data_IF_352860054586
#
_entry.id   IF_352860054586
#
_cell.length_a   1.000
_cell.length_b   1.000
_cell.length_c   1.000
_cell.angle_alpha   90.00
_cell.angle_beta   90.00
_cell.angle_gamma   90.00
#
_symmetry.space_group_name_H-M   'P 1'
#
loop_
_entity.id
_entity.type
_entity.pdbx_description
1 polymer ?
#
# COMPACT_ATOMS: atom_id res chain seq x y z
N UNK A 1 -22.92 9.68 16.60
CA UNK A 1 -22.12 8.43 17.34
C UNK A 1 -21.96 7.52 16.22
N UNK A 2 -22.48 7.18 14.79
CA UNK A 2 -22.61 6.39 13.94
C UNK A 2 -21.67 6.39 13.49
N UNK A 3 -21.45 8.15 12.50
CA UNK A 3 -20.36 8.63 11.33
C UNK A 3 -18.69 8.41 12.08
N UNK A 4 -18.41 8.71 13.54
CA UNK A 4 -17.29 8.65 13.99
C UNK A 4 -16.34 6.80 13.80
N UNK A 5 -17.79 6.11 14.31
CA UNK A 5 -17.77 4.37 14.43
C UNK A 5 -16.86 4.08 12.72
N UNK A 6 -17.75 4.57 11.62
CA UNK A 6 -17.41 4.41 10.68
C UNK A 6 -16.34 4.76 10.08
N UNK A 7 -15.78 6.39 10.09
CA UNK A 7 -14.72 6.48 10.12
C UNK A 7 -13.72 6.04 10.53
N UNK A 8 -13.55 5.76 11.95
CA UNK A 8 -12.37 4.77 13.09
C UNK A 8 -12.41 3.71 12.28
N UNK A 9 -13.33 2.99 11.59
CA UNK A 9 -13.21 1.65 11.15
C UNK A 9 -12.41 1.95 9.78
N UNK A 10 -12.58 2.91 8.74
CA UNK A 10 -11.96 2.86 7.66
C UNK A 10 -10.46 3.58 7.83
N UNK A 11 -10.33 4.54 8.66
CA UNK A 11 -8.85 4.57 9.82
C UNK A 11 -7.99 3.27 10.26
N UNK A 12 -8.67 2.30 10.41
CA UNK A 12 -8.31 0.93 11.33
C UNK A 12 -7.68 0.13 10.68
N UNK A 13 -8.47 0.17 9.21
CA UNK A 13 -8.49 -0.56 7.79
C UNK A 13 -7.01 -0.09 7.07
N UNK A 14 -6.58 1.26 7.18
CA UNK A 14 -5.47 1.47 6.22
C UNK A 14 -4.34 1.23 7.61
N UNK A 15 -4.31 1.68 9.09
CA UNK A 15 -3.40 1.24 9.51
C UNK A 15 -2.69 -0.09 9.90
N UNK A 16 -3.86 -1.18 9.75
CA UNK A 16 -3.42 -2.41 9.98
C UNK A 16 -2.83 -3.09 8.89
N UNK A 17 -3.19 -2.52 7.70
CA UNK A 17 -2.49 -2.41 6.32
C UNK A 17 -0.80 -2.15 6.21
N UNK A 18 -1.14 -1.54 7.00
CA UNK A 18 0.21 -0.65 7.09
C UNK A 18 1.48 -0.94 7.53
N UNK A 19 0.61 -1.83 8.72
CA UNK A 19 1.83 -1.97 9.75
C UNK A 19 2.37 -3.42 9.47
N UNK A 20 0.92 -4.47 9.21
CA UNK A 20 1.65 -5.58 8.55
C UNK A 20 2.52 -5.67 7.55
N UNK A 21 2.28 -4.46 6.57
CA UNK A 21 3.32 -4.48 5.65
C UNK A 21 4.65 -4.21 5.62
N UNK A 22 4.76 -3.19 6.85
CA UNK A 22 5.96 -3.07 7.48
C UNK A 22 6.78 -4.25 7.45
N UNK A 23 6.01 -4.71 8.89
CA UNK A 23 6.24 -5.44 9.70
C UNK A 23 6.66 -6.91 8.69
N UNK A 24 5.84 -7.36 7.79
CA UNK A 24 6.46 -8.44 6.73
C UNK A 24 7.89 -8.03 5.57
N UNK A 25 7.54 -6.76 5.34
CA UNK A 25 9.10 -6.58 4.68
C UNK A 25 10.37 -5.98 5.48
N UNK A 26 9.96 -5.34 6.64
CA UNK A 26 11.07 -5.83 7.83
C UNK A 26 11.46 -7.45 7.72
N UNK A 27 10.99 -7.97 8.01
CA UNK A 27 11.26 -9.23 8.49
C UNK A 27 11.80 -9.95 6.62
N UNK A 28 10.74 -9.92 5.64
CA UNK A 28 11.53 -10.11 4.23
C UNK A 28 12.77 -9.88 4.16
N UNK A 29 12.65 -8.48 3.48
CA UNK A 29 13.97 -8.18 3.31
C UNK A 29 15.58 -8.43 4.13
N UNK A 30 15.20 -8.32 5.56
CA UNK A 30 16.01 -8.45 6.14
C UNK A 30 16.48 -9.80 5.97
N UNK A 31 15.56 -10.92 6.21
CA UNK A 31 16.07 -11.99 5.82
C UNK A 31 17.27 -12.42 4.55
N UNK A 32 16.59 -11.57 3.73
CA UNK A 32 17.52 -11.71 2.11
C UNK A 32 18.91 -10.61 2.49
N UNK A 33 19.00 -10.11 3.80
CA UNK A 33 20.82 -9.34 4.50
C UNK A 33 20.28 -8.50 3.55
N UNK A 34 19.18 -7.73 3.06
CA UNK A 34 18.97 -5.93 2.93
C UNK A 34 18.20 -5.36 4.15
N UNK A 35 17.94 -4.10 3.54
CA UNK A 35 17.06 -2.85 4.50
C UNK A 35 16.01 -2.71 3.20
N UNK A 36 14.86 -2.43 4.09
CA UNK A 36 13.68 -2.14 2.95
C UNK A 36 13.54 -0.85 2.86
N UNK A 37 13.68 -0.26 4.26
CA UNK A 37 13.23 1.47 4.08
C UNK A 37 14.69 2.09 4.44
N UNK A 38 15.09 3.67 4.47
CA UNK A 38 15.75 4.30 5.24
C UNK A 38 14.90 5.25 5.72
N UNK A 39 14.98 5.36 7.00
CA UNK A 39 14.18 6.15 8.26
C UNK A 39 13.50 7.16 7.53
N UNK A 40 13.99 8.09 7.04
CA UNK A 40 13.54 9.16 6.07
C UNK A 40 12.39 8.42 4.83
N UNK A 41 12.71 7.95 4.55
CA UNK A 41 12.03 7.01 3.82
C UNK A 41 10.66 6.54 4.07
N UNK A 42 10.73 6.01 5.12
CA UNK A 42 9.17 5.31 6.40
C UNK A 42 8.83 6.37 6.59
N UNK A 43 9.49 8.06 6.71
CA UNK A 43 8.51 9.06 7.25
C UNK A 43 7.85 9.35 6.08
N UNK A 44 8.46 9.63 4.62
CA UNK A 44 7.78 9.92 3.71
C UNK A 44 6.18 8.74 3.62
N UNK A 45 6.35 7.13 3.58
CA UNK A 45 5.79 6.33 3.53
C UNK A 45 4.22 6.43 4.54
N UNK A 46 4.52 7.17 5.77
CA UNK A 46 4.10 7.36 6.94
C UNK A 46 3.25 8.51 6.67
N UNK A 47 3.16 9.66 5.70
CA UNK A 47 2.76 10.56 5.19
C UNK A 47 1.86 10.60 4.36
N UNK A 48 1.75 9.57 3.29
CA UNK A 48 0.93 9.22 2.62
C UNK A 48 -0.16 7.91 2.81
N UNK A 49 0.35 7.08 3.65
CA UNK A 49 -0.40 5.63 4.02
C UNK A 49 -0.36 5.83 5.37
N UNK A 50 -0.53 6.89 6.14
CA UNK A 50 -1.36 7.17 7.18
C UNK A 50 -1.82 8.50 7.72
N UNK A 51 -1.28 9.24 7.27
CA UNK A 51 -1.24 10.64 7.77
C UNK A 51 -2.30 11.48 7.12
N UNK A 52 -2.02 11.47 5.93
CA UNK A 52 -2.74 12.28 5.19
C UNK A 52 -4.60 11.79 4.49
N UNK A 53 -4.51 10.14 4.73
CA UNK A 53 -5.88 9.49 4.94
C UNK A 53 -6.10 9.37 6.14
N UNK A 54 -6.01 9.34 7.13
CA UNK A 54 -6.60 9.15 8.41
C UNK A 54 -7.43 10.66 8.17
N UNK A 55 -6.40 11.71 8.02
CA UNK A 55 -7.57 13.31 8.20
C UNK A 55 -8.76 13.51 7.47
N UNK A 56 -8.28 12.68 5.87
CA UNK A 56 -9.03 12.17 4.96
C UNK A 56 -10.43 11.86 5.16
N UNK A 57 -10.48 10.63 6.17
CA UNK A 57 -11.47 9.91 6.52
C UNK A 57 -12.21 10.56 7.55
N UNK A 58 -10.92 11.02 8.73
CA UNK A 58 -11.71 11.89 10.32
C UNK A 58 -12.76 12.59 9.41
N UNK A 59 -12.70 13.91 8.59
CA UNK A 59 -13.53 15.15 7.62
C UNK A 59 -14.63 14.55 7.38
N UNK A 60 -14.51 13.49 6.53
CA UNK A 60 -15.47 13.13 5.78
C UNK A 60 -16.03 11.92 5.58
N UNK A 61 -16.04 11.37 6.97
CA UNK A 61 -16.93 9.98 7.51
C UNK A 61 -18.23 10.27 7.15
N UNK A 62 -18.70 9.41 7.14
CA UNK A 62 -20.15 9.32 6.41
C UNK A 62 -20.79 8.53 7.51
N UNK A 63 -21.99 8.51 7.79
CA UNK A 63 -22.77 7.66 8.44
C UNK A 63 -23.62 6.85 7.62
N UNK A 64 -23.30 5.42 8.40
CA UNK A 64 -23.78 4.37 7.46
C UNK A 64 -23.81 3.30 8.45
N UNK A 65 -24.86 2.32 8.29
CA UNK A 65 -25.22 0.80 9.48
C UNK A 65 -23.85 0.12 10.06
N UNK A 66 -23.54 0.44 11.01
CA UNK A 66 -22.36 -0.28 11.98
C UNK A 66 -22.69 -1.81 11.96
N UNK A 67 -21.69 -2.85 10.75
CA UNK A 67 -21.67 -4.13 10.57
C UNK A 67 -22.17 -4.68 11.86
N UNK A 68 -22.83 -5.56 11.75
CA UNK A 68 -23.21 -6.64 13.05
C UNK A 68 -22.21 -7.74 12.96
N UNK A 69 -21.61 -8.12 12.42
CA UNK A 69 -20.31 -9.32 12.34
C UNK A 69 -19.09 -8.57 12.78
N UNK A 70 -18.69 -9.35 13.77
CA UNK A 70 -17.72 -9.52 14.29
C UNK A 70 -16.61 -8.49 13.83
N UNK A 71 -16.37 -7.27 14.05
CA UNK A 71 -14.96 -6.10 13.31
C UNK A 71 -14.14 -6.72 12.97
N UNK A 72 -13.29 -7.66 13.69
CA UNK A 72 -11.98 -8.49 13.62
C UNK A 72 -11.99 -9.65 12.18
N UNK A 73 -13.36 -10.16 12.39
CA UNK A 73 -13.32 -10.97 10.47
C UNK A 73 -13.47 -10.34 9.54
N UNK A 74 -14.14 -8.69 9.89
CA UNK A 74 -14.31 -7.57 8.67
C UNK A 74 -12.79 -7.17 8.42
N UNK A 75 -12.11 -7.03 9.06
CA UNK A 75 -10.84 -6.51 9.33
C UNK A 75 -10.17 -7.42 8.50
N UNK A 76 -10.09 -8.94 8.78
CA UNK A 76 -8.74 -9.52 8.75
C UNK A 76 -9.37 -10.29 7.21
N UNK A 77 -10.72 -9.98 6.61
CA UNK A 77 -11.01 -10.50 5.07
C UNK A 77 -10.86 -9.24 4.58
N UNK A 78 -10.24 -8.00 4.95
CA UNK A 78 -9.63 -7.02 4.13
C UNK A 78 -8.21 -6.94 4.15
N UNK A 79 -7.88 -7.11 5.08
CA UNK A 79 -6.36 -6.66 5.50
C UNK A 79 -5.28 -7.64 5.11
N UNK A 80 -5.72 -9.11 5.50
CA UNK A 80 -4.84 -10.17 4.97
C UNK A 80 -4.67 -10.34 3.66
N UNK A 81 -5.54 -10.42 2.63
CA UNK A 81 -5.36 -10.23 1.37
C UNK A 81 -4.48 -9.20 0.82
N UNK A 82 -5.15 -8.16 0.66
CA UNK A 82 -4.64 -6.88 0.42
C UNK A 82 -2.72 -6.43 0.97
N UNK A 83 -2.48 -7.00 2.33
CA UNK A 83 -1.26 -6.84 2.70
C UNK A 83 -0.47 -7.81 2.19
N UNK A 84 -0.77 -9.52 1.85
CA UNK A 84 0.00 -10.12 1.38
C UNK A 84 0.32 -9.98 0.29
N UNK A 85 -0.55 -9.59 -0.88
CA UNK A 85 -0.52 -8.97 -2.48
C UNK A 85 0.20 -7.88 -2.31
N UNK A 86 0.18 -6.73 -1.56
CA UNK A 86 1.38 -5.69 -1.35
C UNK A 86 2.69 -6.43 -1.02
N UNK A 87 2.50 -7.11 -0.30
CA UNK A 87 4.05 -7.23 0.00
C UNK A 87 4.73 -8.12 -0.67
N UNK A 88 4.10 -9.46 -1.61
CA UNK A 88 4.39 -10.04 -2.83
C UNK A 88 5.09 -8.77 -3.74
N UNK A 89 4.38 -7.73 -4.47
CA UNK A 89 4.39 -7.10 -5.24
C UNK A 89 6.18 -5.98 -4.58
N UNK A 90 5.94 -5.77 -3.64
CA UNK A 90 6.75 -4.84 -2.86
C UNK A 90 8.29 -5.96 -2.71
N UNK A 91 7.84 -6.99 -2.47
CA UNK A 91 9.60 -8.13 -2.57
C UNK A 91 9.59 -8.23 -4.00
N UNK A 92 9.06 -8.60 -4.81
CA UNK A 92 9.91 -8.63 -6.35
C UNK A 92 9.98 -6.81 -6.63
N UNK A 93 9.89 -6.14 -6.55
CA UNK A 93 10.03 -5.01 -6.93
C UNK A 93 11.30 -5.06 -6.74
N UNK A 94 11.59 -5.04 -4.89
CA UNK A 94 12.63 -5.26 -4.00
C UNK A 94 13.91 -5.85 -4.72
N UNK A 95 13.55 -7.14 -5.12
CA UNK A 95 14.33 -8.32 -5.56
C UNK A 95 15.28 -7.87 -6.83
N UNK A 96 14.05 -7.27 -7.82
CA UNK A 96 14.25 -6.43 -9.71
C UNK A 96 15.26 -5.56 -9.34
N UNK A 97 15.22 -4.84 -8.23
CA UNK A 97 15.88 -3.30 -8.57
C UNK A 97 17.62 -3.92 -7.69
N UNK A 98 17.70 -4.97 -6.33
CA UNK A 98 18.54 -4.99 -5.41
C UNK A 98 19.36 -6.28 -6.32
N UNK A 99 18.93 -7.29 -6.88
CA UNK A 99 19.69 -8.15 -7.93
C UNK A 99 20.74 -7.61 -8.34
N UNK A 100 20.38 -6.72 -9.78
CA UNK A 100 21.02 -6.33 -10.90
C UNK A 100 21.94 -5.29 -10.00
N UNK A 101 21.58 -4.31 -8.96
CA UNK A 101 22.35 -3.59 -8.55
C UNK A 101 23.47 -3.96 -7.74
N UNK A 102 23.16 -5.12 -6.84
CA UNK A 102 24.29 -6.42 -5.97
C UNK A 102 25.10 -6.48 -7.34
N UNK A 103 24.72 -7.29 -7.76
CA UNK A 103 25.62 -7.73 -9.04
C UNK A 103 26.78 -7.41 -9.57
N UNK A 104 26.66 -5.67 -10.01
CA UNK A 104 27.14 -4.92 -10.64
C UNK A 104 28.16 -4.31 -9.64
N UNK A 105 27.94 -4.07 -8.71
CA UNK A 105 28.66 -3.72 -7.37
C UNK A 105 29.56 -4.74 -7.29
N UNK A 106 29.40 -6.22 -6.62
CA UNK A 106 30.15 -7.29 -6.43
C UNK A 106 30.92 -7.00 -7.54
N UNK A 107 30.77 -7.24 -8.89
CA UNK A 107 32.11 -7.53 -9.95
C UNK A 107 32.90 -5.97 -10.11
N UNK A 108 32.57 -4.66 -9.47
CA UNK A 108 33.31 -3.88 -9.47
C UNK A 108 34.50 -3.51 -7.76
N UNK A 109 33.30 -4.60 -6.66
CA UNK A 109 34.25 -4.19 -5.37
C UNK A 109 34.16 -5.83 -5.34
N UNK A 110 35.35 -6.74 -5.43
CA UNK A 110 35.15 -8.03 -4.83
C UNK A 110 35.45 -8.31 -3.55
N UNK A 111 34.55 -8.45 -2.48
CA UNK A 111 34.78 -8.86 -1.32
C UNK A 111 33.95 -7.56 -0.41
N UNK A 112 32.53 -7.01 -1.32
CA UNK A 112 32.55 -6.30 -0.36
C UNK A 112 31.66 -6.67 0.25
N UNK A 113 31.13 -6.18 2.08
CA UNK A 113 30.39 -6.22 2.85
C UNK A 113 29.03 -6.25 2.69
N UNK A 114 28.60 -6.69 3.40
CA UNK A 114 26.76 -6.52 3.99
C UNK A 114 26.37 -4.50 3.92
N UNK A 115 27.16 -4.69 4.65
CA UNK A 115 27.04 -3.31 5.31
C UNK A 115 27.62 -1.82 4.06
N UNK A 116 28.60 -1.98 3.21
CA UNK A 116 28.07 -1.41 1.84
C UNK A 116 27.66 -1.85 0.73
N UNK A 117 27.17 -2.52 0.20
CA UNK A 117 26.07 -3.05 -0.32
C UNK A 117 24.66 -2.69 0.06
N UNK A 118 24.58 -2.54 1.85
CA UNK A 118 23.17 -1.30 2.13
C UNK A 118 23.38 0.18 1.79
N UNK A 119 24.60 0.37 1.55
CA UNK A 119 25.20 1.68 1.67
C UNK A 119 25.29 2.06 0.34
N UNK A 120 25.87 1.52 -0.50
CA UNK A 120 26.04 1.52 -2.13
C UNK A 120 25.43 1.09 -3.10
N UNK A 121 24.57 -0.27 -2.88
CA UNK A 121 24.07 -0.71 -3.97
C UNK A 121 22.60 -0.80 -3.52
N UNK A 122 22.27 -0.99 -2.55
CA UNK A 122 20.82 -0.74 -2.05
C UNK A 122 19.84 0.32 -2.61
N UNK A 123 20.36 1.54 -2.64
CA UNK A 123 19.46 3.12 -2.22
C UNK A 123 18.31 2.68 -3.74
N UNK A 124 18.97 2.41 -5.05
CA UNK A 124 17.82 2.45 -6.38
C UNK A 124 16.47 1.30 -5.54
N UNK A 125 16.58 0.22 -5.02
CA UNK A 125 16.07 -0.68 -5.23
C UNK A 125 15.01 -0.02 -3.51
N UNK A 126 15.39 0.28 -2.26
CA UNK A 126 14.81 0.99 -1.50
C UNK A 126 14.25 2.04 -1.90
N UNK A 127 14.45 2.51 -2.67
CA UNK A 127 13.62 3.87 -3.36
C UNK A 127 12.57 3.35 -4.06
N UNK A 128 12.45 2.51 -5.23
CA UNK A 128 11.56 1.87 -6.13
C UNK A 128 10.34 1.27 -5.19
N UNK A 129 10.67 0.62 -4.07
CA UNK A 129 9.93 -0.19 -3.14
C UNK A 129 9.53 1.04 -2.65
N UNK A 130 9.80 2.32 -1.82
CA UNK A 130 9.32 2.81 -1.20
C UNK A 130 8.10 3.82 -2.32
N UNK A 131 8.56 4.40 -3.35
CA UNK A 131 7.60 4.86 -4.01
C UNK A 131 6.60 4.33 -4.39
N UNK A 132 6.57 2.59 -4.81
CA UNK A 132 5.48 1.66 -5.02
C UNK A 132 4.69 1.35 -3.36
N UNK A 133 5.25 1.59 -2.76
CA UNK A 133 4.67 1.99 -1.12
C UNK A 133 3.91 2.81 -1.04
N UNK A 134 4.36 3.66 -1.57
CA UNK A 134 3.61 4.59 -1.69
C UNK A 134 2.06 5.15 -2.44
N UNK A 135 2.65 5.09 -3.62
CA UNK A 135 1.29 4.69 -4.66
C UNK A 135 0.67 4.11 -4.27
N UNK A 136 1.03 2.94 -4.04
CA UNK A 136 0.23 1.44 -3.20
C UNK A 136 -0.98 1.57 -1.95
N UNK A 137 -0.55 2.76 -0.95
CA UNK A 137 -1.00 2.88 -0.05
C UNK A 137 -2.03 4.16 -0.38
N UNK A 138 -1.54 4.88 -1.41
CA UNK A 138 -2.64 6.17 -1.88
C UNK A 138 -3.59 5.28 -2.58
N UNK A 139 -3.58 4.42 -3.56
CA UNK A 139 -4.90 3.51 -4.39
C UNK A 139 -5.61 3.13 -3.22
N UNK A 140 -5.25 2.34 -2.17
CA UNK A 140 -5.55 1.70 -0.88
C UNK A 140 -7.30 2.70 -0.67
N UNK A 141 -6.67 3.84 -0.95
CA UNK A 141 -7.84 4.75 -0.31
C UNK A 141 -9.36 4.53 -1.31
N UNK A 142 -9.08 4.87 -3.04
CA UNK A 142 -9.93 4.34 -3.59
C UNK A 142 -10.90 2.70 -3.05
N UNK A 143 -9.79 1.87 -2.76
CA UNK A 143 -10.62 0.33 -2.73
C UNK A 143 -11.31 0.55 -1.47
N UNK A 144 -11.35 1.82 -0.15
CA UNK A 144 -11.90 1.82 0.87
C UNK A 144 -13.22 2.64 0.60
N UNK A 145 -12.82 3.51 -0.05
CA UNK A 145 -13.79 4.69 -0.06
C UNK A 145 -14.31 4.96 -2.11
N UNK A 146 -14.61 3.38 -2.51
CA UNK A 146 -15.12 3.65 -3.75
C UNK A 146 -15.38 4.47 -4.66
N UNK A 147 -15.32 5.71 -5.59
CA UNK A 147 -15.74 7.00 -5.83
C UNK A 147 -16.59 6.54 -7.42
N UNK A 148 -16.34 5.30 -7.93
CA UNK A 148 -17.29 4.30 -8.84
C UNK A 148 -17.46 2.99 -8.37
N UNK A 149 -18.40 2.37 -8.79
CA UNK A 149 -18.73 1.06 -9.00
C UNK A 149 -17.86 -0.24 -9.50
N UNK A 150 -16.82 0.37 -10.19
CA UNK A 150 -15.37 -0.47 -10.72
C UNK A 150 -14.55 -0.79 -9.35
N UNK A 151 -14.71 0.08 -8.62
CA UNK A 151 -13.68 -0.04 -7.04
C UNK A 151 -14.20 -0.35 -6.17
N UNK A 152 -15.66 -0.61 -6.26
CA UNK A 152 -16.12 -1.04 -4.65
C UNK A 152 -16.32 -2.65 -4.76
N UNK A 153 -15.90 -3.29 -5.51
CA UNK A 153 -15.52 -4.98 -5.43
C UNK A 153 -16.74 -5.20 -5.45
N UNK A 154 -17.89 -4.87 -6.42
CA UNK A 154 -19.45 -5.88 -6.67
C UNK A 154 -20.26 -5.01 -5.24
N UNK A 155 -19.61 -4.14 -4.30
CA UNK A 155 -21.03 -3.88 -3.42
C UNK A 155 -21.54 -2.63 -4.13
N UNK A 156 -22.45 -2.28 -3.84
CA UNK A 156 -23.17 -1.12 -4.58
C UNK A 156 -22.40 0.31 -3.86
N UNK A 157 -22.28 0.99 -4.47
CA UNK A 157 -21.28 2.23 -3.80
C UNK A 157 -22.44 3.34 -3.23
N UNK A 158 -22.89 3.25 -2.29
CA UNK A 158 -23.83 4.24 -2.04
C UNK A 158 -23.62 5.73 -1.65
N UNK A 159 -23.32 6.34 -2.38
CA UNK A 159 -22.70 7.44 -2.81
C UNK A 159 -21.08 7.56 -3.97
N UNK A 160 -21.57 8.29 -5.04
CA UNK A 160 -20.12 8.60 -5.32
C UNK A 160 -19.61 10.10 -5.13
N UNK A 161 -18.44 9.59 -3.97
CA UNK A 161 -17.84 10.99 -3.36
C UNK A 161 -16.67 11.35 -4.40
N UNK A 162 -16.89 12.20 -4.56
CA UNK A 162 -15.42 12.88 -6.01
C UNK A 162 -14.22 13.25 -4.71
N UNK A 163 -14.58 13.66 -3.32
CA UNK A 163 -13.98 14.03 -2.28
C UNK A 163 -12.60 13.35 -2.15
N UNK A 164 -12.92 12.10 -2.12
CA UNK A 164 -12.01 10.81 -1.74
C UNK A 164 -10.78 11.21 -3.42
N UNK A 165 -11.50 11.09 -4.56
CA UNK A 165 -10.72 11.18 -5.55
C UNK A 165 -9.78 12.35 -5.54
N UNK A 166 -10.43 13.88 -5.11
CA UNK A 166 -9.60 14.73 -5.08
C UNK A 166 -8.48 14.53 -3.77
N UNK A 167 -8.40 14.18 -2.95
CA UNK A 167 -7.05 13.66 -1.77
C UNK A 167 -6.30 12.38 -2.75
N UNK A 168 -6.57 11.85 -3.30
CA UNK A 168 -5.95 10.88 -4.02
C UNK A 168 -4.77 11.69 -5.28
N UNK A 169 -5.82 12.26 -6.03
CA UNK A 169 -5.09 13.23 -7.19
C UNK A 169 -3.99 14.39 -6.18
N UNK A 170 -4.42 14.86 -5.63
CA UNK A 170 -3.75 15.28 -4.56
C UNK A 170 -2.24 15.19 -3.83
N UNK A 171 -2.41 13.88 -3.12
CA UNK A 171 -1.73 13.13 -3.50
C UNK A 171 -0.46 12.56 -4.08
N UNK A 172 -0.82 12.38 -5.31
CA UNK A 172 -0.11 11.96 -6.78
C UNK A 172 0.65 12.90 -7.11
N UNK A 173 0.37 14.20 -7.26
CA UNK A 173 0.66 15.67 -7.12
C UNK A 173 1.61 15.44 -6.28
N UNK A 174 1.66 15.48 -4.70
CA UNK A 174 2.54 15.68 -3.66
C UNK A 174 3.54 14.91 -4.33
N UNK A 175 3.60 13.57 -4.54
CA UNK A 175 4.80 12.47 -4.94
C UNK A 175 5.42 12.87 -6.41
N UNK A 176 4.77 13.15 -7.17
CA UNK A 176 5.32 13.81 -8.56
C UNK A 176 6.08 15.02 -7.93
N UNK A 177 5.63 15.47 -7.39
CA UNK A 177 6.34 17.29 -6.55
C UNK A 177 7.87 16.76 -6.08
N UNK A 178 7.60 15.78 -4.91
CA UNK A 178 9.01 15.09 -4.34
C UNK A 178 10.00 14.78 -5.35
N UNK A 179 9.37 13.81 -6.20
CA UNK A 179 10.19 13.03 -7.19
C UNK A 179 11.40 14.28 -8.10
N UNK A 180 10.08 15.25 -8.72
CA UNK A 180 10.80 15.99 -9.52
C UNK A 180 12.12 17.32 -8.63
N UNK A 181 11.39 17.62 -7.37
CA UNK A 181 12.58 18.37 -7.16
C UNK A 181 13.50 17.88 -6.17
N UNK A 182 14.46 18.56 -6.91
CA UNK A 182 15.75 17.81 -6.16
C UNK A 182 15.94 17.70 -4.62
N UNK A 183 15.35 18.50 -3.57
CA UNK A 183 15.46 19.05 -2.28
C UNK A 183 14.99 17.89 -1.67
N UNK A 184 12.95 17.54 -2.64
CA UNK A 184 12.57 16.60 -2.47
C UNK A 184 13.42 15.30 -2.11
N UNK A 185 13.80 15.04 -3.26
CA UNK A 185 14.61 13.45 -3.38
C UNK A 185 15.50 13.60 -1.75
N UNK A 186 16.56 14.75 -1.88
CA UNK A 186 17.27 14.66 -0.86
C UNK A 186 16.75 14.40 0.27
N UNK A 187 15.63 14.93 0.79
CA UNK A 187 15.37 15.60 2.30
C UNK A 187 14.81 13.56 2.67
N UNK A 188 14.35 12.68 1.93
CA UNK A 188 13.85 11.74 1.85
C UNK A 188 14.44 10.55 1.19
N UNK A 189 16.07 11.01 1.10
CA UNK A 189 17.23 10.01 0.89
C UNK A 189 16.73 9.39 -0.91
N UNK A 190 15.54 9.43 -1.35
CA UNK A 190 15.08 9.20 -2.62
C UNK A 190 16.49 9.08 -3.82
N UNK A 191 17.09 8.02 -4.46
CA UNK A 191 17.83 8.04 -5.17
C UNK A 191 16.93 8.78 -6.79
N UNK A 192 17.83 9.48 -7.85
CA UNK A 192 16.88 9.43 -8.97
C UNK A 192 16.74 8.61 -9.93
N UNK A 193 15.95 7.74 -10.43
CA UNK A 193 15.91 6.74 -10.92
C UNK A 193 15.53 7.46 -12.43
N UNK A 194 15.49 6.73 -13.68
CA UNK A 194 14.93 7.27 -15.28
C UNK A 194 13.69 6.98 -14.87
N UNK A 195 12.97 8.07 -15.83
CA UNK A 195 11.09 8.11 -15.78
C UNK A 195 10.90 7.01 -16.35
N UNK A 196 11.18 5.97 -17.15
CA UNK A 196 11.02 4.69 -17.52
C UNK A 196 10.40 4.08 -15.97
N UNK A 197 11.32 4.08 -14.88
CA UNK A 197 11.34 2.92 -14.37
C UNK A 197 9.77 3.76 -12.93
N UNK A 198 9.54 4.78 -13.34
CA UNK A 198 8.58 5.78 -12.15
C UNK A 198 7.44 5.38 -12.98
N UNK A 199 7.24 5.05 -14.25
CA UNK A 199 6.00 4.43 -14.91
C UNK A 199 6.12 3.17 -14.87
N UNK A 200 6.74 2.45 -14.79
CA UNK A 200 6.95 0.85 -14.26
C UNK A 200 5.81 0.70 -13.15
N UNK A 201 6.68 1.39 -12.23
CA UNK A 201 5.94 1.32 -10.51
C UNK A 201 4.77 1.62 -10.18
N UNK A 202 4.35 2.94 -11.22
CA UNK A 202 2.88 3.30 -11.53
C UNK A 202 1.95 1.97 -11.78
N UNK A 203 2.61 1.38 -13.18
CA UNK A 203 1.85 0.62 -13.66
C UNK A 203 1.94 -0.97 -12.67
N UNK A 204 2.77 -1.18 -12.12
CA UNK A 204 2.51 -2.02 -10.87
C UNK A 204 1.89 -1.93 -10.10
N UNK A 205 1.56 -0.84 -9.11
CA UNK A 205 0.93 -0.24 -8.40
C UNK A 205 -0.50 -0.29 -8.41
N UNK A 206 -1.05 -0.05 -9.98
CA UNK A 206 -2.64 -0.03 -10.66
C UNK A 206 -2.70 -1.43 -10.80
N UNK A 207 -1.17 -2.27 -11.38
CA UNK A 207 -1.46 -3.96 -11.58
C UNK A 207 -2.07 -4.71 -10.16
N UNK A 208 -1.11 -4.02 -8.98
CA UNK A 208 -2.06 -4.48 -7.72
C UNK A 208 -2.92 -4.24 -7.13
N UNK A 209 -3.71 -2.85 -7.66
CA UNK A 209 -4.97 -2.66 -7.35
C UNK A 209 -6.12 -3.38 -7.82
N UNK A 210 -5.73 -3.71 -9.02
CA UNK A 210 -6.67 -4.26 -10.18
C UNK A 210 -6.92 -5.81 -8.99
N UNK A 211 -6.17 -6.35 -8.91
CA UNK A 211 -5.62 -7.46 -8.99
C UNK A 211 -6.23 -7.87 -6.92
N UNK A 212 -5.99 -6.86 -6.29
CA UNK A 212 -7.10 -7.05 -5.31
C UNK A 212 -8.17 -7.10 -5.43
N UNK A 213 -8.69 -6.16 -6.28
CA UNK A 213 -10.57 -5.81 -6.46
C UNK A 213 -10.69 -7.21 -6.86
N UNK A 214 -9.82 -8.02 -8.27
CA UNK A 214 -9.93 -9.41 -8.69
C UNK A 214 -10.24 -10.44 -7.46
N UNK A 215 -9.41 -10.25 -6.55
CA UNK A 215 -9.47 -10.79 -5.29
C UNK A 215 -10.47 -11.19 -4.51
N UNK A 216 -10.91 -10.14 -4.30
CA UNK A 216 -12.35 -9.88 -3.57
C UNK A 216 -13.47 -10.04 -4.36
N UNK A 217 -13.60 -9.87 -5.61
CA UNK A 217 -15.00 -9.89 -6.23
C UNK A 217 -15.19 -11.47 -6.84
N UNK A 218 -14.09 -12.47 -6.57
CA UNK A 218 -14.12 -13.91 -6.54
C UNK A 218 -14.10 -14.46 -5.68
N UNK A 219 -14.22 -13.46 -4.38
CA UNK A 219 -14.82 -14.37 -2.89
C UNK A 219 -13.93 -15.52 -2.77
N UNK A 220 -13.02 -15.98 -3.10
CA UNK A 220 -11.85 -16.81 -2.79
C UNK A 220 -11.56 -16.69 -1.49
N UNK A 221 -11.24 -15.65 -0.74
CA UNK A 221 -11.20 -15.57 0.76
C UNK A 221 -12.34 -15.89 1.95
N UNK A 222 -13.56 -15.67 1.20
CA UNK A 222 -14.66 -16.33 1.88
C UNK A 222 -15.08 -17.82 2.02
N UNK A 223 -14.43 -18.57 0.92
CA UNK A 223 -14.50 -20.02 0.89
C UNK A 223 -13.34 -20.59 1.67
N UNK A 224 -12.21 -20.04 1.80
CA UNK A 224 -11.18 -20.39 2.99
C UNK A 224 -11.15 -19.47 4.38
N UNK A 225 -12.06 -18.38 4.65
CA UNK A 225 -12.17 -18.31 6.09
C UNK A 225 -13.54 -18.35 6.42
N UNK A 226 -14.14 -19.71 5.60
CA UNK A 226 -15.35 -20.02 6.22
C UNK A 226 -16.81 -18.98 6.44
N UNK A 227 -16.38 -17.56 5.90
CA UNK A 227 -17.39 -16.86 6.23
C UNK A 227 -18.44 -16.57 4.96
N UNK A 228 -18.23 -17.80 4.17
CA UNK A 228 -19.56 -18.09 3.33
C UNK A 228 -21.10 -17.78 3.62
N UNK A 229 -21.54 -16.86 3.55
CA UNK A 229 -22.91 -16.54 4.64
C UNK A 229 -23.76 -17.65 4.19
N UNK A 230 -24.15 -18.23 4.70
CA UNK A 230 -25.00 -19.32 4.45
C UNK A 230 -26.89 -18.95 4.53
N UNK A 231 -27.21 -18.72 3.14
CA UNK A 231 -28.10 -17.98 2.57
C UNK A 231 -29.53 -18.49 3.33
N UNK A 232 -29.45 -19.55 4.22
CA UNK A 232 -30.94 -19.91 5.02
C UNK A 232 -31.21 -19.38 5.93
N UNK A 233 -30.07 -18.32 6.67
CA UNK A 233 -30.42 -17.28 8.34
C UNK A 233 -31.04 -16.22 8.22
N UNK A 234 -31.78 -15.97 6.82
CA UNK A 234 -32.70 -14.51 7.13
C UNK A 234 -34.28 -14.52 7.42
N UNK A 235 -34.48 -16.02 7.66
CA UNK A 235 -35.73 -16.09 8.12
C UNK A 235 -35.79 -16.58 9.79
N UNK A 236 -35.22 -16.33 10.80
CA UNK A 236 -35.69 -16.33 12.01
C UNK A 236 -35.73 -15.08 13.00
#
# INVERSE_FOLDING_TARGET
GQRIVNGMNDILRIFMVRIFFKVLMIAVVTGLGGFPFAPRQSALLSWFGATVPAVAFALWSRPGPTPKVGLFKLLARFVVPTTLLMAAFATAIYLAWALPAKASYLAAHPGAGSRELIANAYPPAMTALTIFACLASTLLILMIAPPTDWWSGGAPAERKDRRMLAVVGFLFLCMAAVLAVPLGRTLFELTALPVWQYLTLTGLAFAWSQLCLLVWKTGVLDRWLGTAQDPGNECA
#
